data_IF_780236474310
#
_entry.id   IF_780236474310
#
_cell.length_a   1.000
_cell.length_b   1.000
_cell.length_c   1.000
_cell.angle_alpha   90.00
_cell.angle_beta   90.00
_cell.angle_gamma   90.00
#
_symmetry.space_group_name_H-M   'P 1'
#
loop_
_entity.id
_entity.type
_entity.pdbx_description
1 polymer ?
#
# COMPACT_ATOMS: atom_id res chain seq x y z
N UNK A 1 -12.48 -7.76 -23.91
CA UNK A 1 -12.10 -6.15 -23.38
C UNK A 1 -11.18 -6.31 -22.54
N UNK A 2 -9.79 -5.73 -23.31
CA UNK A 2 -8.55 -5.85 -22.10
C UNK A 2 -9.03 -5.23 -20.80
N UNK A 3 -9.26 -5.98 -19.36
CA UNK A 3 -9.66 -5.51 -18.01
C UNK A 3 -8.24 -4.77 -17.98
N UNK A 4 -8.42 -3.69 -17.58
CA UNK A 4 -7.24 -2.82 -17.10
C UNK A 4 -6.29 -3.51 -16.12
N UNK A 5 -4.85 -3.68 -16.55
CA UNK A 5 -4.09 -4.37 -15.71
C UNK A 5 -4.53 -3.72 -14.31
N UNK A 6 -4.70 -4.89 -13.30
CA UNK A 6 -4.72 -4.63 -11.64
C UNK A 6 -3.84 -3.47 -10.91
N UNK A 7 -4.28 -2.67 -10.49
CA UNK A 7 -2.60 -1.42 -9.99
C UNK A 7 -1.98 -2.62 -8.14
N UNK A 8 -0.86 -3.15 -8.84
CA UNK A 8 -0.34 -4.15 -7.98
C UNK A 8 0.41 -3.41 -7.24
N UNK A 9 0.71 -2.84 -6.00
CA UNK A 9 1.12 -1.91 -4.75
C UNK A 9 2.07 -3.14 -4.27
N UNK A 10 1.76 -4.29 -3.78
CA UNK A 10 1.70 -4.96 -2.43
C UNK A 10 3.36 -5.09 -1.89
N UNK A 11 4.21 -5.36 -3.08
CA UNK A 11 5.48 -5.87 -2.90
C UNK A 11 6.40 -4.34 -2.43
N UNK A 12 6.01 -3.32 -3.25
CA UNK A 12 6.31 -1.83 -3.07
C UNK A 12 5.69 -1.32 -1.72
N UNK A 13 4.94 -1.41 -1.38
CA UNK A 13 4.00 -0.98 -0.47
C UNK A 13 4.86 -1.93 1.09
N UNK A 14 5.43 -3.13 1.15
CA UNK A 14 5.68 -3.80 2.35
C UNK A 14 7.57 -3.51 2.19
N UNK A 15 8.54 -3.32 1.06
CA UNK A 15 9.55 -2.73 1.51
C UNK A 15 9.68 -1.55 2.51
N UNK A 16 8.43 -0.53 1.58
CA UNK A 16 8.94 0.99 2.45
C UNK A 16 8.27 0.54 3.87
N UNK A 17 7.14 -0.04 4.10
CA UNK A 17 6.47 -0.29 5.43
C UNK A 17 8.23 -0.29 6.15
N UNK A 18 8.79 -1.84 6.32
CA UNK A 18 10.11 -2.43 6.54
C UNK A 18 11.18 -1.32 6.40
N UNK A 19 11.45 -0.56 5.81
CA UNK A 19 12.08 0.67 5.66
C UNK A 19 11.95 1.28 6.45
N UNK A 20 10.52 1.96 7.00
CA UNK A 20 10.24 2.49 7.84
C UNK A 20 10.60 1.87 9.49
N UNK A 21 11.20 0.69 9.17
CA UNK A 21 10.85 -0.37 11.17
C UNK A 21 9.09 0.02 11.27
N UNK A 22 8.10 -0.18 10.35
CA UNK A 22 6.85 -0.84 10.98
C UNK A 22 6.26 -1.28 10.67
N UNK A 23 5.98 -2.07 12.03
CA UNK A 23 4.70 -3.35 11.61
C UNK A 23 3.24 -2.95 10.48
N UNK A 24 2.86 -4.27 10.35
CA UNK A 24 1.49 -3.93 9.36
C UNK A 24 0.22 -3.08 10.47
N UNK A 25 0.63 -2.88 11.66
CA UNK A 25 -0.61 -2.94 12.63
C UNK A 25 0.07 -0.68 12.69
N UNK A 26 1.29 -0.50 12.87
CA UNK A 26 1.45 0.92 12.52
C UNK A 26 1.49 1.24 11.84
N UNK A 27 1.34 0.92 10.45
CA UNK A 27 1.13 1.12 9.43
C UNK A 27 -0.01 1.49 9.30
N UNK A 28 -0.82 0.72 9.50
CA UNK A 28 -2.61 0.70 9.07
C UNK A 28 -3.27 2.09 10.45
N UNK A 29 -2.61 1.62 11.89
CA UNK A 29 -2.60 3.18 12.12
C UNK A 29 -2.70 4.45 12.17
N UNK A 30 -1.18 4.52 11.67
CA UNK A 30 -0.47 5.95 10.64
C UNK A 30 -1.66 6.18 9.93
N UNK A 31 -2.18 5.60 8.95
CA UNK A 31 -2.81 5.52 8.00
C UNK A 31 -4.73 5.56 7.71
N UNK A 32 -4.93 5.27 8.62
CA UNK A 32 -6.10 5.47 9.09
C UNK A 32 -6.71 4.42 8.31
N UNK A 33 -6.22 2.60 8.41
CA UNK A 33 -6.43 1.88 7.45
C UNK A 33 -6.14 0.48 8.84
N UNK A 34 -7.28 -0.23 8.55
CA UNK A 34 -7.28 -1.60 9.08
C UNK A 34 -5.98 -2.22 8.81
N UNK A 35 -5.40 -2.90 10.08
CA UNK A 35 -4.11 -3.84 9.53
C UNK A 35 -4.27 -4.99 8.99
N UNK A 36 -5.53 -5.47 8.77
CA UNK A 36 -5.52 -6.68 7.54
C UNK A 36 -6.24 -6.04 6.07
N UNK A 37 -6.62 -4.74 6.20
CA UNK A 37 -6.56 -4.27 4.96
C UNK A 37 -5.54 -4.07 4.01
N UNK A 38 -3.91 -3.72 5.36
CA UNK A 38 -2.47 -3.84 4.78
C UNK A 38 -2.14 -4.57 4.46
N UNK A 39 -2.81 -5.93 5.27
CA UNK A 39 -1.89 -7.00 4.93
C UNK A 39 -2.39 -7.46 3.37
N UNK A 40 -3.71 -7.67 3.15
CA UNK A 40 -4.31 -7.51 2.11
C UNK A 40 -3.88 -7.07 0.86
N UNK A 41 -3.24 -6.01 0.87
CA UNK A 41 -2.63 -5.19 -0.22
C UNK A 41 -1.34 -5.20 -0.18
N UNK A 42 -0.53 -5.24 0.53
CA UNK A 42 0.79 -6.21 0.54
C UNK A 42 1.07 -7.76 -0.59
N UNK A 43 -0.17 -8.51 0.00
CA UNK A 43 0.05 -9.75 -0.62
C UNK A 43 -0.89 -9.76 -2.37
N UNK A 44 -1.51 -7.94 -2.68
CA UNK A 44 -2.27 -8.00 -4.01
C UNK A 44 -3.44 -8.82 -3.95
N UNK A 45 -3.85 -9.14 -2.82
CA UNK A 45 -5.10 -9.85 -2.71
C UNK A 45 -6.52 -8.51 -2.82
N UNK A 46 -6.48 -7.48 -2.82
CA UNK A 46 -7.10 -6.64 -2.90
C UNK A 46 -6.53 -5.54 -3.72
N UNK A 47 -7.56 -4.57 -4.79
CA UNK A 47 -7.07 -3.74 -5.07
C UNK A 47 -7.27 -2.56 -4.49
N UNK A 48 -6.48 -1.98 -4.13
CA UNK A 48 -6.63 -0.54 -3.05
C UNK A 48 -7.17 0.75 -3.95
N UNK A 49 -8.20 1.46 -3.61
CA UNK A 49 -8.59 2.59 -3.92
C UNK A 49 -7.58 3.71 -3.70
N UNK A 50 -7.71 4.31 -5.43
CA UNK A 50 -6.70 5.51 -4.87
C UNK A 50 -6.20 6.42 -3.59
N UNK A 51 -7.43 6.46 -2.99
CA UNK A 51 -7.92 7.04 -1.53
C UNK A 51 -6.73 6.51 -0.31
N UNK A 52 -6.72 4.81 -0.83
CA UNK A 52 -6.13 4.06 0.43
C UNK A 52 -4.58 4.16 0.27
N UNK A 53 -4.50 4.27 -1.56
CA UNK A 53 -2.59 4.27 -1.85
C UNK A 53 -2.60 6.00 -1.68
N UNK A 54 -3.50 6.76 -1.94
CA UNK A 54 -2.90 8.20 -0.79
C UNK A 54 -2.84 8.00 0.56
N UNK A 55 -2.80 7.45 1.64
CA UNK A 55 -3.12 7.60 2.93
C UNK A 55 -1.91 6.62 3.16
N UNK A 56 -1.81 5.57 2.79
CA UNK A 56 -0.61 4.87 2.85
C UNK A 56 0.62 5.27 2.44
N UNK A 57 0.41 6.15 1.47
CA UNK A 57 1.94 6.92 1.14
C UNK A 57 2.13 8.19 1.74
N UNK A 58 1.16 8.54 2.47
CA UNK A 58 1.46 10.07 3.24
C UNK A 58 1.62 9.48 4.57
N UNK A 59 1.24 7.91 4.72
CA UNK A 59 1.80 7.44 6.40
C UNK A 59 3.14 6.75 6.26
N UNK A 60 3.88 6.82 4.99
CA UNK A 60 5.29 6.35 4.96
C UNK A 60 6.07 7.70 4.21
N UNK A 61 5.35 8.79 4.32
CA UNK A 61 6.30 10.37 3.98
C UNK A 61 7.02 9.79 2.53
N UNK A 62 5.87 9.29 1.35
CA UNK A 62 6.64 9.29 0.04
C UNK A 62 5.24 9.54 -1.04
N UNK A 63 5.95 9.89 -1.92
CA UNK A 63 4.76 10.01 -2.99
C UNK A 63 4.18 8.90 -3.54
N UNK A 64 2.89 9.12 -4.10
CA UNK A 64 1.96 7.98 -4.46
C UNK A 64 2.45 7.15 -5.32
N UNK A 65 3.34 7.50 -6.34
CA UNK A 65 4.04 7.25 -7.50
C UNK A 65 4.90 6.02 -6.71
N UNK A 66 5.54 6.06 -5.52
CA UNK A 66 6.22 5.42 -5.07
C UNK A 66 5.65 3.97 -4.48
N UNK A 67 5.08 4.22 -4.66
CA UNK A 67 3.72 2.58 -4.48
C UNK A 67 3.83 1.83 -5.99
N UNK A 68 3.64 2.68 -6.96
CA UNK A 68 3.04 1.72 -7.94
C UNK A 68 4.26 1.74 -9.31
N UNK A 69 5.50 2.06 -8.56
CA UNK A 69 6.77 1.83 -9.62
C UNK A 69 6.96 1.13 -9.26
N UNK A 70 6.86 0.15 -10.50
CA UNK A 70 7.07 -2.48 -9.94
C UNK A 70 5.96 -2.69 -10.19
N UNK A 71 4.81 -2.38 -10.43
CA UNK A 71 3.61 -3.17 -10.88
C UNK A 71 4.37 -3.37 -12.35
#
# INVERSE_FOLDING_TARGET
MPTMDAVKIGKNLKVLREQRLLTQAQLGERAGVHRDQVSRIERDEVEPRFSTIRKLAAALEVEPSELVKGG
#
